data_IF_849619699217
#
_entry.id   IF_849619699217
#
_cell.length_a   1.000
_cell.length_b   1.000
_cell.length_c   1.000
_cell.angle_alpha   90.00
_cell.angle_beta   90.00
_cell.angle_gamma   90.00
#
_symmetry.space_group_name_H-M   'P 1'
#
loop_
_entity.id
_entity.type
_entity.pdbx_description
1 polymer ?
#
# COMPACT_ATOMS: atom_id res chain seq x y z
N UNK A 1 -12.47 -1.07 -6.68
CA UNK A 1 -11.62 -0.14 -6.25
C UNK A 1 -11.35 1.07 -6.87
N UNK A 2 -11.08 2.22 -6.76
CA UNK A 2 -10.78 3.75 -7.07
C UNK A 2 -9.31 3.90 -6.94
N UNK A 3 -8.89 4.40 -7.73
CA UNK A 3 -7.47 5.47 -7.50
C UNK A 3 -7.49 6.31 -6.47
N UNK A 4 -6.96 6.56 -5.53
CA UNK A 4 -6.85 7.91 -5.23
C UNK A 4 -6.84 9.42 -5.51
N UNK A 5 -7.68 9.64 -6.20
CA UNK A 5 -7.54 11.08 -6.91
C UNK A 5 -9.26 11.76 -6.65
N UNK A 6 -10.32 10.68 -6.36
CA UNK A 6 -11.54 11.74 -5.90
C UNK A 6 -11.88 10.66 -4.97
N UNK A 7 -13.27 11.25 -4.22
CA UNK A 7 -13.72 10.81 -2.62
C UNK A 7 -14.64 9.86 -3.14
N UNK A 8 -15.10 9.05 -2.32
CA UNK A 8 -16.21 8.13 -2.13
C UNK A 8 -17.36 9.00 -2.60
N UNK A 9 -18.00 9.80 -2.53
CA UNK A 9 -19.41 10.22 -2.71
C UNK A 9 -19.21 10.97 -4.13
N UNK A 10 -18.54 11.21 -4.40
CA UNK A 10 -18.29 11.80 -5.82
C UNK A 10 -18.25 10.49 -7.08
N UNK A 11 -17.13 9.29 -6.49
CA UNK A 11 -16.96 8.47 -7.03
C UNK A 11 -18.62 7.39 -7.14
N UNK A 12 -19.20 7.72 -6.26
CA UNK A 12 -20.51 7.18 -6.20
C UNK A 12 -21.44 7.68 -6.59
N UNK A 13 -21.88 9.02 -6.78
CA UNK A 13 -22.53 10.00 -7.52
C UNK A 13 -22.13 9.57 -9.13
N UNK A 14 -21.38 9.20 -9.31
CA UNK A 14 -20.66 9.05 -10.82
C UNK A 14 -20.91 7.55 -11.76
N UNK A 15 -20.71 6.45 -10.25
CA UNK A 15 -21.51 5.17 -10.45
C UNK A 15 -23.28 5.52 -10.70
N UNK A 16 -23.81 5.92 -10.03
CA UNK A 16 -25.43 6.17 -9.95
C UNK A 16 -25.62 6.75 -11.04
N UNK A 17 -25.14 8.05 -11.30
CA UNK A 17 -25.58 8.68 -13.00
C UNK A 17 -25.06 7.84 -14.21
N UNK A 18 -24.47 6.80 -14.13
CA UNK A 18 -24.12 6.03 -15.39
C UNK A 18 -24.97 4.62 -14.92
N UNK A 19 -25.83 4.17 -13.66
CA UNK A 19 -26.69 3.01 -13.80
C UNK A 19 -27.65 3.57 -14.16
N UNK A 20 -28.16 4.80 -13.65
CA UNK A 20 -29.83 5.51 -13.93
C UNK A 20 -29.40 5.50 -16.00
N UNK A 21 -28.51 5.84 -16.94
CA UNK A 21 -28.43 5.59 -17.73
C UNK A 21 -29.21 4.32 -18.58
N UNK A 22 -28.84 2.95 -17.89
CA UNK A 22 -29.62 2.27 -18.66
C UNK A 22 -30.15 1.69 -17.61
N UNK A 23 -30.90 2.30 -16.89
CA UNK A 23 -32.22 1.31 -16.11
C UNK A 23 -31.66 0.50 -15.37
N UNK A 24 -30.34 0.88 -14.79
CA UNK A 24 -29.96 -0.16 -13.22
C UNK A 24 -30.12 0.40 -12.28
N UNK A 25 -30.82 0.04 -10.92
CA UNK A 25 -30.53 0.34 -9.94
C UNK A 25 -29.28 0.12 -8.83
N UNK A 26 -29.04 0.94 -8.09
CA UNK A 26 -27.86 0.75 -7.27
C UNK A 26 -27.66 0.66 -5.77
N UNK A 27 -27.71 -0.43 -5.64
CA UNK A 27 -26.94 -0.17 -4.04
C UNK A 27 -25.43 -0.33 -3.32
N UNK A 28 -25.62 0.51 -2.19
CA UNK A 28 -24.10 0.71 -1.42
C UNK A 28 -24.04 -0.47 -0.08
N UNK A 29 -23.70 -1.59 -0.70
CA UNK A 29 -23.87 -2.38 0.61
C UNK A 29 -22.39 -1.95 1.56
N UNK A 30 -21.24 -1.30 0.86
CA UNK A 30 -20.23 -1.18 2.01
C UNK A 30 -19.27 -0.30 1.07
N UNK A 31 -19.00 0.76 1.83
CA UNK A 31 -17.78 2.01 1.25
C UNK A 31 -17.33 2.54 2.25
N UNK A 32 -16.07 3.04 1.61
CA UNK A 32 -15.17 3.23 2.73
C UNK A 32 -14.25 4.78 1.44
N UNK A 33 -13.78 5.61 2.06
CA UNK A 33 -13.42 6.73 1.06
C UNK A 33 -11.50 6.15 0.45
N UNK A 34 -10.95 6.84 0.13
CA UNK A 34 -9.27 6.00 -0.18
C UNK A 34 -8.52 6.87 1.02
N UNK A 35 -7.14 5.73 1.61
CA UNK A 35 -6.29 6.66 2.16
C UNK A 35 -5.46 7.46 1.04
N UNK A 36 -5.06 8.90 2.18
CA UNK A 36 -4.39 9.66 1.77
C UNK A 36 -3.13 8.82 1.12
N UNK A 37 -2.28 9.70 -0.14
CA UNK A 37 -0.99 9.10 -0.48
C UNK A 37 -0.27 9.56 0.40
N UNK A 38 0.70 8.78 0.45
CA UNK A 38 2.18 9.12 1.62
C UNK A 38 3.05 10.03 0.49
N UNK A 39 3.29 11.35 1.87
CA UNK A 39 4.53 12.28 1.39
C UNK A 39 6.06 11.66 1.12
N UNK A 40 5.77 11.10 -0.48
CA UNK A 40 7.26 11.45 -0.80
C UNK A 40 8.47 11.87 -0.80
N UNK A 41 7.90 12.91 0.23
CA UNK A 41 9.35 14.04 0.35
C UNK A 41 9.55 14.68 1.81
N UNK A 42 8.58 13.72 2.48
CA UNK A 42 8.55 13.90 4.06
C UNK A 42 9.56 12.80 4.54
N UNK A 43 10.15 13.21 6.13
CA UNK A 43 11.15 12.25 6.84
C UNK A 43 10.61 10.74 6.70
N UNK A 44 9.23 10.64 6.96
CA UNK A 44 9.21 8.94 6.57
C UNK A 44 9.36 8.29 5.72
N UNK A 45 9.15 8.66 4.40
CA UNK A 45 9.42 8.37 3.03
C UNK A 45 11.19 8.03 3.10
N UNK A 46 12.36 9.38 3.37
CA UNK A 46 13.42 9.25 3.76
C UNK A 46 14.24 8.27 4.73
N UNK A 47 13.09 7.87 5.81
CA UNK A 47 13.78 7.43 6.50
C UNK A 47 13.96 5.38 6.35
N UNK A 48 12.48 5.11 5.25
CA UNK A 48 12.24 4.57 4.57
C UNK A 48 13.38 3.91 3.74
N UNK A 49 13.80 4.83 2.89
CA UNK A 49 14.81 5.16 1.65
C UNK A 49 16.15 4.73 2.15
N UNK A 50 16.51 5.69 2.82
CA UNK A 50 17.85 5.22 4.02
C UNK A 50 18.10 4.42 4.19
N UNK A 51 17.07 3.93 4.77
CA UNK A 51 17.22 1.88 5.37
C UNK A 51 16.94 1.21 4.32
N UNK A 52 16.31 1.00 3.50
CA UNK A 52 16.68 0.62 1.73
C UNK A 52 18.14 0.32 1.77
N UNK A 53 18.63 1.92 1.32
CA UNK A 53 20.22 2.10 1.09
C UNK A 53 21.17 1.16 1.77
N UNK A 54 20.82 1.62 3.20
CA UNK A 54 21.55 0.77 4.08
C UNK A 54 21.83 -0.62 4.07
N UNK A 55 20.74 -1.72 3.79
CA UNK A 55 20.46 -3.11 3.92
C UNK A 55 20.06 -3.43 2.85
N UNK A 56 20.33 -2.93 1.75
CA UNK A 56 19.95 -3.26 0.33
C UNK A 56 20.81 -2.83 -0.26
N UNK A 57 22.00 -2.39 -0.40
CA UNK A 57 22.88 -1.64 -1.04
C UNK A 57 22.66 -1.71 -2.98
N UNK A 58 22.71 -0.97 -3.58
CA UNK A 58 22.76 -0.66 -5.22
C UNK A 58 20.87 -1.55 -5.25
N UNK A 59 20.00 -1.59 -4.67
CA UNK A 59 18.40 -1.82 -4.67
C UNK A 59 17.78 -0.08 -5.33
N UNK A 60 17.43 0.05 -6.39
CA UNK A 60 16.93 0.70 -7.15
C UNK A 60 14.71 0.60 -6.28
N UNK A 61 14.76 1.85 -5.78
CA UNK A 61 13.21 1.88 -5.37
C UNK A 61 12.68 2.98 -6.11
N UNK A 62 11.16 2.95 -6.07
CA UNK A 62 9.91 4.16 -6.73
C UNK A 62 9.00 4.06 -5.98
N UNK A 63 8.14 5.13 -5.84
CA UNK A 63 7.05 5.44 -4.91
C UNK A 63 6.39 4.53 -6.38
N UNK A 64 4.89 4.27 -5.87
CA UNK A 64 3.80 3.78 -6.73
C UNK A 64 2.72 4.12 -5.67
N UNK A 65 1.52 3.87 -6.60
CA UNK A 65 0.03 3.95 -5.99
C UNK A 65 -0.05 2.40 -6.10
N UNK A 66 -0.36 2.10 -4.95
CA UNK A 66 -0.99 0.63 -4.54
C UNK A 66 -2.30 0.78 -4.33
N UNK A 67 -2.64 -0.43 -5.39
CA UNK A 67 -3.99 -0.43 -5.56
C UNK A 67 -5.20 -1.30 -5.03
N UNK A 68 -4.53 -2.03 -3.93
CA UNK A 68 -4.94 -2.77 -2.33
C UNK A 68 -4.82 -2.12 -1.64
N UNK A 69 -6.23 -2.73 -1.06
CA UNK A 69 -5.68 -2.08 0.87
C UNK A 69 -5.23 -2.95 1.26
N UNK A 70 -4.95 -1.43 2.64
CA UNK A 70 -3.83 -2.25 3.63
C UNK A 70 -4.95 -1.76 5.22
N UNK A 71 -3.97 -2.38 6.34
CA UNK A 71 -4.25 -2.08 7.37
C UNK A 71 -3.75 -0.38 7.78
N UNK A 72 -2.84 0.28 6.81
CA UNK A 72 -2.48 1.51 7.20
C UNK A 72 -3.60 2.33 7.07
N UNK A 73 -4.48 2.19 6.34
CA UNK A 73 -5.97 2.56 6.43
C UNK A 73 -6.83 3.04 8.00
N UNK A 74 -6.24 2.35 8.82
CA UNK A 74 -6.85 2.38 10.25
C UNK A 74 -5.54 3.11 10.76
N UNK A 75 -4.72 3.06 10.66
CA UNK A 75 -3.31 3.91 11.08
C UNK A 75 -3.68 5.65 10.74
N UNK A 76 -4.46 6.21 9.50
CA UNK A 76 -4.50 7.30 9.04
C UNK A 76 -4.85 8.26 10.29
N UNK A 77 -6.00 7.82 11.46
CA UNK A 77 -6.41 8.65 12.11
C UNK A 77 -5.21 9.45 13.16
N UNK A 78 -4.30 8.25 13.12
CA UNK A 78 -3.31 9.01 13.99
C UNK A 78 -1.75 9.42 13.67
N UNK A 79 -1.26 8.91 12.03
CA UNK A 79 -0.69 9.14 11.54
C UNK A 79 -0.52 9.83 10.19
N UNK A 80 -0.43 10.84 9.97
CA UNK A 80 -0.82 11.46 8.56
C UNK A 80 0.39 10.85 7.60
N UNK A 81 1.43 10.25 7.92
CA UNK A 81 2.06 9.32 6.35
C UNK A 81 2.42 8.03 6.70
N UNK A 82 1.53 7.39 6.07
CA UNK A 82 2.01 6.11 6.60
C UNK A 82 2.67 5.10 5.16
N UNK A 83 3.57 4.76 5.19
CA UNK A 83 4.44 4.59 4.30
C UNK A 83 3.97 2.88 4.16
N UNK A 84 3.99 2.48 3.18
CA UNK A 84 3.10 1.06 2.91
C UNK A 84 4.89 0.04 2.15
N UNK A 85 5.36 -1.00 2.88
CA UNK A 85 6.52 -1.38 2.14
C UNK A 85 6.85 -2.70 2.74
N UNK A 86 6.80 -3.88 1.96
CA UNK A 86 7.59 -5.18 2.77
C UNK A 86 8.75 -5.60 2.28
N UNK A 87 10.16 -5.69 3.03
CA UNK A 87 11.23 -6.14 2.67
C UNK A 87 11.74 -6.99 1.95
N UNK A 88 10.52 -7.86 1.06
CA UNK A 88 10.39 -9.28 0.61
C UNK A 88 10.64 -9.46 -0.55
N UNK A 89 10.65 -10.35 -1.31
CA UNK A 89 10.70 -10.68 -3.13
C UNK A 89 9.71 -11.35 -2.87
N UNK A 90 8.93 -10.72 -3.93
CA UNK A 90 7.40 -10.95 -4.54
C UNK A 90 8.02 -11.15 -6.07
N UNK A 91 8.28 -12.28 -6.45
CA UNK A 91 8.11 -12.73 -7.84
C UNK A 91 7.15 -13.09 -8.52
N UNK A 92 6.78 -13.49 -9.56
CA UNK A 92 5.71 -13.89 -10.78
C UNK A 92 4.54 -14.78 -10.20
N UNK A 93 5.25 -15.85 -9.39
CA UNK A 93 5.24 -17.20 -8.53
C UNK A 93 4.04 -16.66 -7.09
N UNK A 94 5.09 -15.73 -6.71
CA UNK A 94 4.37 -15.18 -4.92
C UNK A 94 3.25 -14.04 -5.55
N UNK A 95 3.17 -13.63 -6.43
CA UNK A 95 2.14 -12.57 -6.69
C UNK A 95 1.19 -13.29 -7.25
N UNK A 96 1.36 -14.66 -8.34
CA UNK A 96 -0.07 -15.29 -8.57
C UNK A 96 -0.72 -15.93 -7.12
N UNK A 97 0.03 -16.70 -6.31
CA UNK A 97 -0.23 -17.33 -5.12
C UNK A 97 -0.75 -16.19 -4.09
N UNK A 98 -1.00 -14.94 -4.12
CA UNK A 98 -1.58 -13.55 -2.92
C UNK A 98 -3.05 -13.91 -2.62
N UNK A 99 -3.62 -14.38 -1.40
CA UNK A 99 -4.62 -14.43 -1.10
C UNK A 99 -5.22 -16.05 -1.79
N UNK A 100 -4.53 -17.10 -2.30
CA UNK A 100 -4.92 -18.04 -2.85
C UNK A 100 -3.93 -18.85 -2.03
N UNK A 101 -4.96 -20.42 -2.93
CA UNK A 101 -3.92 -21.38 -2.17
C UNK A 101 -2.05 -21.34 -2.45
N UNK A 102 -2.02 -22.05 -1.91
CA UNK A 102 -0.12 -22.32 -1.93
C UNK A 102 0.43 -20.74 -1.89
N UNK A 103 -0.04 -19.98 -1.21
CA UNK A 103 0.37 -18.61 -0.82
C UNK A 103 1.91 -18.27 -0.41
N UNK A 104 2.61 -18.08 -0.59
CA UNK A 104 4.23 -18.51 -0.30
C UNK A 104 5.48 -17.23 -0.24
N UNK A 105 6.16 -17.64 0.34
CA UNK A 105 7.08 -16.61 0.15
C UNK A 105 8.65 -16.98 0.31
N UNK A 106 9.84 -16.63 -0.35
CA UNK A 106 11.09 -17.03 -0.30
C UNK A 106 11.61 -17.30 0.82
N UNK A 107 12.21 -17.96 1.87
CA UNK A 107 12.36 -17.77 3.06
C UNK A 107 14.04 -16.84 3.20
N UNK A 108 14.59 -17.55 1.95
CA UNK A 108 15.33 -16.47 1.74
C UNK A 108 16.06 -15.07 1.92
N UNK A 109 14.71 -14.20 2.05
CA UNK A 109 14.58 -13.05 1.99
C UNK A 109 14.45 -12.54 3.81
N UNK A 110 13.82 -13.31 4.54
CA UNK A 110 13.46 -13.37 5.71
C UNK A 110 14.33 -12.66 6.26
N UNK A 111 15.88 -13.29 6.34
CA UNK A 111 17.10 -12.64 7.51
C UNK A 111 17.23 -11.10 6.68
N UNK A 112 17.27 -10.29 5.55
CA UNK A 112 17.43 -9.45 4.91
C UNK A 112 15.92 -8.28 5.84
N UNK A 113 14.90 -8.93 5.78
CA UNK A 113 13.62 -8.21 6.20
C UNK A 113 13.85 -7.91 7.54
N UNK A 114 14.24 -8.93 8.49
CA UNK A 114 14.39 -8.51 9.79
C UNK A 114 15.96 -7.53 10.21
N UNK A 115 16.65 -7.42 9.20
CA UNK A 115 17.37 -6.98 9.32
C UNK A 115 17.03 -5.44 9.21
N UNK A 116 16.12 -4.77 8.05
CA UNK A 116 15.84 -3.44 7.51
C UNK A 116 14.54 -3.28 8.96
N UNK A 117 13.88 -3.79 9.44
CA UNK A 117 13.20 -3.78 10.72
C UNK A 117 13.89 -3.33 12.00
N UNK A 118 15.31 -3.80 12.18
CA UNK A 118 16.43 -3.28 13.41
C UNK A 118 16.82 -2.27 12.39
N UNK A 119 16.99 -2.16 11.77
CA UNK A 119 17.94 -0.62 10.99
C UNK A 119 16.98 0.42 11.51
N UNK A 120 15.53 0.03 10.61
CA UNK A 120 14.23 0.85 10.65
C UNK A 120 14.19 1.75 12.00
N UNK A 121 14.29 0.77 12.84
CA UNK A 121 14.08 0.83 14.57
C UNK A 121 14.35 1.61 15.19
N UNK A 122 16.05 1.19 14.70
CA UNK A 122 17.57 1.90 15.58
C UNK A 122 17.79 2.85 15.30
N UNK A 123 17.04 3.58 14.04
CA UNK A 123 17.36 4.89 13.42
C UNK A 123 16.27 6.12 14.11
N UNK A 124 15.23 5.38 14.81
CA UNK A 124 14.30 6.09 15.46
C UNK A 124 15.10 6.73 16.54
N UNK A 125 16.12 6.52 17.14
CA UNK A 125 16.44 7.34 18.36
C UNK A 125 17.35 8.49 18.40
#
# INVERSE_FOLDING_TARGET
RFIPHQGMDESLALIRKRAKKYGLETEVLSASDYSAPADIHGEAWRRVTDTISEVFPGLAYSPYVMTGATDAKNYQAICDNCIRFAPVIYGPEQMRGMHGVNENIETACLPGAVDFYKALIGNNR
#
